data_IF_674316041822
#
_entry.id   IF_674316041822
#
_cell.length_a   1.000
_cell.length_b   1.000
_cell.length_c   1.000
_cell.angle_alpha   90.00
_cell.angle_beta   90.00
_cell.angle_gamma   90.00
#
_symmetry.space_group_name_H-M   'P 1'
#
loop_
_entity.id
_entity.type
_entity.pdbx_description
1 polymer ?
#
# COMPACT_ATOMS: atom_id res chain seq x y z
N UNK A 1 -4.26 11.68 -7.35
CA UNK A 1 -5.72 11.58 -7.53
C UNK A 1 -7.15 11.78 -8.26
N UNK A 2 -6.58 12.92 -8.67
CA UNK A 2 -7.86 13.70 -10.03
C UNK A 2 -8.55 12.93 -11.00
N UNK A 3 -7.33 12.30 -11.00
CA UNK A 3 -7.93 11.10 -12.69
C UNK A 3 -8.82 9.06 -11.99
N UNK A 4 -8.32 9.14 -10.32
CA UNK A 4 -8.76 8.39 -9.81
C UNK A 4 -10.12 8.69 -9.02
N UNK A 5 -10.81 9.75 -9.15
CA UNK A 5 -11.98 10.47 -8.57
C UNK A 5 -13.51 9.04 -9.32
N UNK A 6 -13.97 8.60 -7.84
CA UNK A 6 -15.01 7.88 -8.32
C UNK A 6 -15.04 6.42 -8.70
N UNK A 7 -13.64 6.09 -8.36
CA UNK A 7 -12.94 4.28 -9.20
C UNK A 7 -13.86 3.86 -8.27
N UNK A 8 -14.23 2.45 -8.73
CA UNK A 8 -14.56 1.44 -8.10
C UNK A 8 -13.22 0.67 -7.53
N UNK A 9 -12.11 0.75 -8.35
CA UNK A 9 -11.16 0.08 -7.57
C UNK A 9 -10.06 1.00 -7.88
N UNK A 10 -8.97 1.57 -6.50
CA UNK A 10 -7.51 1.43 -6.79
C UNK A 10 -6.57 0.93 -6.33
N UNK A 11 -5.25 0.40 -7.04
CA UNK A 11 -4.35 0.04 -7.12
C UNK A 11 -3.06 0.97 -6.89
N UNK A 12 -2.50 0.28 -5.62
CA UNK A 12 -1.50 1.94 -5.32
C UNK A 12 -0.37 0.93 -4.99
N UNK A 13 0.74 1.74 -5.36
CA UNK A 13 1.74 1.40 -4.04
C UNK A 13 1.69 1.71 -2.83
N UNK A 14 2.55 1.26 -1.98
CA UNK A 14 2.65 1.42 -0.32
C UNK A 14 4.19 1.30 0.13
N UNK A 15 4.63 2.55 0.64
CA UNK A 15 6.25 2.41 1.25
C UNK A 15 5.70 2.61 2.57
N UNK A 16 6.13 2.33 3.95
CA UNK A 16 5.97 2.42 5.25
C UNK A 16 7.46 3.73 5.57
N UNK A 17 7.21 4.72 5.21
CA UNK A 17 8.80 6.01 5.25
C UNK A 17 9.25 5.60 6.79
N UNK A 18 8.27 5.12 7.80
CA UNK A 18 8.45 4.69 9.42
C UNK A 18 9.75 3.93 9.19
N UNK A 19 9.36 2.42 8.67
CA UNK A 19 10.41 1.74 8.49
C UNK A 19 11.20 1.60 7.49
N UNK A 20 11.22 1.96 6.35
CA UNK A 20 12.81 2.82 5.76
C UNK A 20 13.50 3.56 6.29
N UNK A 21 13.27 4.15 7.51
CA UNK A 21 14.19 5.26 8.29
C UNK A 21 14.72 4.62 8.85
N UNK A 22 14.30 3.26 9.65
CA UNK A 22 14.43 2.27 10.70
C UNK A 22 15.89 1.91 9.92
N UNK A 23 15.75 0.83 8.46
CA UNK A 23 16.51 0.16 7.69
C UNK A 23 17.40 1.23 7.25
N UNK A 24 17.33 2.54 7.15
CA UNK A 24 18.23 3.53 6.92
C UNK A 24 19.23 3.66 7.72
N UNK A 25 18.59 4.11 9.14
CA UNK A 25 19.65 3.96 10.19
C UNK A 25 20.42 2.82 10.39
N UNK A 26 19.97 1.51 10.05
CA UNK A 26 20.96 0.13 10.59
C UNK A 26 21.66 0.15 9.29
N UNK A 27 21.31 0.42 8.63
CA UNK A 27 22.50 0.02 7.22
C UNK A 27 23.72 1.37 7.76
N UNK A 28 23.31 2.30 8.29
CA UNK A 28 24.38 3.49 8.53
C UNK A 28 25.25 3.33 9.48
N UNK A 29 24.69 2.40 10.42
CA UNK A 29 25.50 2.03 11.78
C UNK A 29 26.01 0.62 11.57
N UNK A 30 26.18 -0.25 10.10
CA UNK A 30 26.56 -1.15 9.68
C UNK A 30 27.58 -0.97 8.66
N UNK A 31 27.61 0.44 8.13
CA UNK A 31 28.51 0.57 7.54
C UNK A 31 28.19 0.57 5.69
N UNK A 32 26.97 0.26 5.63
CA UNK A 32 26.64 -0.20 4.59
C UNK A 32 26.09 0.94 3.58
N UNK A 33 26.76 1.83 3.17
CA UNK A 33 26.85 3.50 2.79
C UNK A 33 25.68 3.26 1.30
N UNK A 34 26.07 2.32 0.72
CA UNK A 34 25.08 2.50 -0.45
C UNK A 34 23.76 2.49 -0.13
N UNK A 35 23.54 1.58 -0.04
CA UNK A 35 22.09 0.94 1.52
C UNK A 35 21.39 1.89 2.00
N UNK A 36 22.16 2.80 2.86
CA UNK A 36 21.47 4.04 3.58
C UNK A 36 21.04 4.97 2.94
N UNK A 37 22.07 4.62 1.24
CA UNK A 37 21.98 6.09 0.78
C UNK A 37 20.66 5.42 -0.10
N UNK A 38 20.08 4.82 -0.59
CA UNK A 38 19.28 4.27 -1.58
C UNK A 38 17.75 4.54 -0.58
N UNK A 39 18.07 3.95 1.12
CA UNK A 39 16.74 3.83 1.66
C UNK A 39 16.37 5.54 1.71
N UNK A 40 17.61 6.55 2.24
CA UNK A 40 17.40 7.68 1.94
C UNK A 40 16.67 8.48 0.93
N UNK A 41 17.18 8.08 0.12
CA UNK A 41 16.36 8.40 -1.58
C UNK A 41 15.09 8.48 -1.75
N UNK A 42 14.70 6.88 -1.52
CA UNK A 42 13.23 6.09 -1.69
C UNK A 42 11.94 7.08 -1.41
N UNK A 43 12.11 7.80 0.13
CA UNK A 43 11.10 8.48 0.17
C UNK A 43 10.45 9.28 -0.72
N UNK A 44 11.13 10.04 -1.24
CA UNK A 44 10.66 11.44 -2.08
C UNK A 44 10.43 11.23 -3.79
N UNK A 45 10.23 10.06 -4.11
CA UNK A 45 9.01 9.21 -4.98
C UNK A 45 8.15 7.94 -5.10
N UNK A 46 8.15 7.98 -3.61
CA UNK A 46 7.19 6.40 -3.05
C UNK A 46 6.25 7.13 -2.55
N UNK A 47 5.04 6.50 -2.35
CA UNK A 47 3.74 6.96 -1.53
C UNK A 47 3.69 6.38 -0.31
N UNK A 48 3.59 7.44 0.64
CA UNK A 48 3.21 6.28 1.90
C UNK A 48 1.44 6.12 2.25
N UNK A 49 1.64 4.75 2.89
CA UNK A 49 0.34 4.37 3.02
C UNK A 49 -0.91 5.57 3.18
N UNK A 50 -0.68 6.07 4.67
CA UNK A 50 -1.29 7.04 5.33
C UNK A 50 -1.43 8.19 4.58
N UNK A 51 -0.71 8.81 3.26
CA UNK A 51 -1.02 9.76 2.49
C UNK A 51 -2.46 9.06 1.18
N UNK A 52 -1.89 7.94 0.57
CA UNK A 52 -2.76 7.14 -0.37
C UNK A 52 -4.32 7.14 0.52
N UNK A 53 -3.95 6.23 1.53
CA UNK A 53 -5.11 6.29 2.51
C UNK A 53 -6.62 7.91 2.30
N UNK A 54 -5.40 8.57 2.60
CA UNK A 54 -6.64 9.34 2.86
C UNK A 54 -6.64 10.12 1.51
N UNK A 55 -6.16 10.25 0.27
CA UNK A 55 -6.28 10.05 -1.31
C UNK A 55 -7.14 9.25 -2.26
N UNK A 56 -7.31 8.15 -1.30
CA UNK A 56 -7.98 7.33 -1.92
C UNK A 56 -9.96 7.09 -1.34
N UNK A 57 -10.00 7.75 0.04
CA UNK A 57 -10.99 8.51 0.55
C UNK A 57 -11.97 9.78 -0.11
N UNK A 58 -10.53 10.24 -0.29
CA UNK A 58 -11.02 11.82 -1.10
C UNK A 58 -11.24 11.68 -2.66
N UNK A 59 -10.81 10.46 -3.40
CA UNK A 59 -11.60 10.41 -4.59
C UNK A 59 -12.83 10.14 -4.07
N UNK A 60 -13.22 9.17 -3.21
CA UNK A 60 -14.43 8.50 -3.26
C UNK A 60 -13.99 6.92 -3.99
N UNK A 61 -13.37 6.68 -3.84
CA UNK A 61 -12.86 5.01 -4.37
C UNK A 61 -13.59 4.09 -3.38
N UNK A 62 -14.29 3.01 -4.02
CA UNK A 62 -14.60 2.04 -3.32
C UNK A 62 -13.99 0.99 -2.64
N UNK A 63 -12.93 0.38 -3.15
CA UNK A 63 -11.66 -0.19 -2.88
C UNK A 63 -10.74 -0.18 -3.14
N UNK A 64 -9.71 0.05 -2.01
CA UNK A 64 -8.06 0.81 -2.27
C UNK A 64 -7.30 -0.71 -2.09
N UNK A 65 -6.47 -1.53 -2.69
CA UNK A 65 -5.84 -2.42 -3.41
C UNK A 65 -4.68 -1.65 -2.59
N UNK A 66 -3.55 -2.18 -2.17
CA UNK A 66 -2.06 -1.78 -1.93
C UNK A 66 -1.11 -3.05 -2.37
N UNK A 67 -0.06 -2.37 -3.34
CA UNK A 67 0.93 -3.30 -3.87
C UNK A 67 1.94 -2.77 -3.84
N UNK A 68 3.32 -3.10 -4.37
CA UNK A 68 4.50 -2.80 -4.33
C UNK A 68 5.21 -2.84 -3.28
N UNK A 69 4.72 -3.29 -2.00
CA UNK A 69 5.39 -2.55 -0.57
C UNK A 69 6.64 -2.38 -0.53
N UNK A 70 6.97 -1.35 0.49
CA UNK A 70 8.19 -1.47 0.51
C UNK A 70 9.02 -1.01 2.09
N UNK A 71 9.04 -1.75 2.82
CA UNK A 71 9.21 -3.40 2.63
C UNK A 71 7.89 -4.37 2.71
N UNK A 72 8.24 -5.43 1.73
CA UNK A 72 7.32 -6.30 2.15
C UNK A 72 6.59 -6.95 3.15
N UNK A 73 5.40 -6.78 3.29
CA UNK A 73 4.54 -7.28 4.74
C UNK A 73 4.52 -8.84 5.20
N UNK A 74 5.66 -9.28 4.47
CA UNK A 74 5.47 -10.90 4.69
C UNK A 74 5.53 -11.57 6.11
N UNK A 75 5.02 -10.88 7.08
CA UNK A 75 4.80 -11.34 8.05
C UNK A 75 3.71 -10.50 9.06
N UNK A 76 3.31 -10.84 9.63
CA UNK A 76 1.47 -10.42 10.36
C UNK A 76 2.19 -9.12 10.77
N UNK A 77 3.17 -8.82 11.31
CA UNK A 77 3.94 -7.51 12.15
C UNK A 77 3.64 -6.80 11.51
N UNK A 78 4.70 -6.36 9.82
CA UNK A 78 4.52 -5.87 9.10
C UNK A 78 3.07 -5.43 8.55
N UNK A 79 2.30 -6.19 7.80
CA UNK A 79 1.28 -6.34 7.60
C UNK A 79 0.14 -5.83 8.57
N UNK A 80 0.55 -6.03 10.23
CA UNK A 80 -0.28 -4.82 10.75
C UNK A 80 0.06 -3.22 10.75
N UNK A 81 1.39 -3.05 10.58
CA UNK A 81 2.15 -1.62 10.31
C UNK A 81 1.50 -0.86 9.04
N UNK A 82 1.10 -1.18 8.12
CA UNK A 82 0.41 -1.28 6.69
C UNK A 82 -0.33 -0.82 6.98
N UNK A 83 -1.57 -2.13 7.82
CA UNK A 83 -2.98 -1.64 7.93
C UNK A 83 -3.64 -0.69 9.86
N UNK A 84 -1.82 -0.23 10.03
CA UNK A 84 -2.52 1.21 10.98
C UNK A 84 -2.37 1.94 10.51
N UNK A 85 -1.15 2.15 9.29
CA UNK A 85 -1.07 3.49 8.86
C UNK A 85 -2.32 3.85 7.91
N UNK A 86 -3.11 3.21 7.06
CA UNK A 86 -4.40 3.12 6.63
C UNK A 86 -5.72 2.79 6.82
N UNK A 87 -5.64 3.29 9.06
CA UNK A 87 -7.03 2.93 9.00
C UNK A 87 -8.06 4.26 8.70
N UNK A 88 -7.75 5.27 7.90
CA UNK A 88 -8.50 6.55 7.66
C UNK A 88 -9.76 5.52 6.61
N UNK A 89 -9.33 4.58 5.98
CA UNK A 89 -10.22 3.53 4.69
C UNK A 89 -11.15 3.11 5.22
N UNK A 90 -12.63 3.03 4.63
CA UNK A 90 -13.34 2.63 5.63
C UNK A 90 -13.55 1.28 5.74
N UNK A 91 -13.80 0.17 6.88
CA UNK A 91 -13.99 -0.64 6.59
C UNK A 91 -14.65 -1.69 5.43
N UNK A 92 -13.51 -3.04 5.01
CA UNK A 92 -13.77 -3.43 3.99
C UNK A 92 -13.31 -2.78 2.61
N UNK A 93 -13.12 -1.37 2.72
CA UNK A 93 -12.57 -0.88 1.88
C UNK A 93 -11.48 -0.65 1.13
N UNK A 94 -10.37 -2.06 1.95
CA UNK A 94 -8.86 -2.12 2.00
C UNK A 94 -8.74 -3.48 1.82
N UNK A 95 -7.71 -3.53 0.90
CA UNK A 95 -7.12 -4.84 0.44
C UNK A 95 -5.58 -4.72 0.41
N UNK A 96 -4.85 -5.55 1.37
CA UNK A 96 -3.13 -5.87 1.44
C UNK A 96 -3.15 -6.68 0.31
N UNK A 97 -2.62 -6.30 -1.00
CA UNK A 97 -2.39 -7.10 -2.11
C UNK A 97 -1.44 -8.52 -1.99
N UNK A 98 -1.66 -9.15 -2.27
CA UNK A 98 -0.49 -10.25 -2.20
C UNK A 98 -0.71 -10.96 -3.73
N UNK A 99 0.30 -11.84 -4.12
CA UNK A 99 0.46 -12.79 -5.45
C UNK A 99 -0.78 -13.55 -5.76
N UNK A 100 -1.32 -13.52 -6.69
CA UNK A 100 -2.39 -14.11 -6.53
C UNK A 100 -3.99 -13.61 -6.42
N UNK A 101 -3.82 -12.56 -6.06
CA UNK A 101 -5.08 -11.52 -5.77
C UNK A 101 -6.22 -10.98 -6.88
N UNK A 102 -7.16 -11.37 -6.85
CA UNK A 102 -8.17 -11.47 -7.78
C UNK A 102 -9.60 -10.29 -7.48
N UNK A 103 -9.33 -9.21 -8.18
CA UNK A 103 -10.79 -8.71 -8.17
C UNK A 103 -11.57 -8.64 -9.30
N UNK A 104 -12.52 -8.85 -8.72
CA UNK A 104 -13.76 -9.21 -9.93
C UNK A 104 -14.54 -8.03 -10.30
N UNK A 105 -15.19 -7.23 -11.02
CA UNK A 105 -16.30 -6.28 -11.25
C UNK A 105 -16.79 -6.57 -12.01
N UNK A 106 -18.20 -7.29 -11.69
CA UNK A 106 -19.45 -7.26 -12.75
C UNK A 106 -20.07 -6.50 -13.19
N UNK A 107 -20.31 -6.47 -14.87
CA UNK A 107 -20.74 -5.76 -15.56
C UNK A 107 -22.38 -5.36 -14.71
N UNK A 108 -22.98 -4.09 -14.88
CA UNK A 108 -24.02 -3.59 -14.61
C UNK A 108 -24.22 -3.84 -12.80
N UNK A 109 -22.96 -3.70 -12.03
CA UNK A 109 -23.46 -4.36 -10.73
C UNK A 109 -22.20 -3.34 -10.24
N UNK A 110 -22.67 -3.23 -8.96
CA UNK A 110 -22.08 -2.39 -7.85
C UNK A 110 -21.33 -3.03 -6.96
N UNK A 111 -21.15 -4.53 -7.31
CA UNK A 111 -20.22 -5.48 -6.82
C UNK A 111 -18.90 -5.38 -6.93
N UNK A 112 -18.05 -5.72 -6.07
CA UNK A 112 -16.81 -5.83 -6.09
C UNK A 112 -16.39 -7.10 -4.98
N UNK A 113 -15.99 -7.88 -6.05
CA UNK A 113 -15.87 -9.23 -4.81
C UNK A 113 -13.79 -9.46 -5.22
N UNK A 114 -13.21 -9.84 -4.38
CA UNK A 114 -11.70 -10.19 -3.72
C UNK A 114 -11.88 -11.34 -3.62
N UNK A 115 -10.93 -12.35 -4.22
CA UNK A 115 -10.65 -13.60 -4.22
C UNK A 115 -9.11 -13.78 -4.52
N UNK A 116 -9.15 -15.57 -4.48
CA UNK A 116 -7.75 -15.56 -4.86
C UNK A 116 -7.76 -16.37 -6.58
N UNK A 117 -7.01 -16.38 -7.46
CA UNK A 117 -6.35 -17.01 -8.19
C UNK A 117 -6.18 -18.45 -7.82
N UNK A 118 -6.69 -19.29 -8.25
CA UNK A 118 -6.13 -20.86 -7.88
C UNK A 118 -5.28 -21.25 -8.42
N UNK A 119 -4.25 -22.03 -8.39
CA UNK A 119 -2.55 -22.10 -8.84
C UNK A 119 -3.15 -23.19 -9.71
#
# INVERSE_FOLDING_TARGET
MAHARGADVLVHEAQSNALVHIMEGAARDTGEARVAKILGDIPSYHSDPADVAREAVTAGVRLLVLTHFTPPPDNAILARIFRRDVAAVPPRGLVLGEDGTLVILPTGSNTIDVTRLDP
#
